data_IF_457894204617
#
_entry.id   IF_457894204617
#
_cell.length_a   1.000
_cell.length_b   1.000
_cell.length_c   1.000
_cell.angle_alpha   90.00
_cell.angle_beta   90.00
_cell.angle_gamma   90.00
#
_symmetry.space_group_name_H-M   'P 1'
#
loop_
_entity.id
_entity.type
_entity.pdbx_description
1 polymer ?
#
# COMPACT_ATOMS: atom_id res chain seq x y z
N UNK A 1 -22.20 26.57 -27.96
CA UNK A 1 -21.69 28.08 -26.63
C UNK A 1 -22.80 28.17 -25.91
N UNK A 2 -22.84 27.57 -24.55
CA UNK A 2 -23.66 28.15 -23.57
C UNK A 2 -23.39 29.24 -22.68
N UNK A 3 -23.78 30.50 -22.55
CA UNK A 3 -23.47 31.45 -21.90
C UNK A 3 -24.45 31.60 -20.94
N UNK A 4 -23.69 31.15 -19.82
CA UNK A 4 -24.07 31.68 -18.13
C UNK A 4 -24.36 33.02 -18.02
N UNK A 5 -26.34 33.31 -18.17
CA UNK A 5 -26.74 34.49 -17.64
C UNK A 5 -27.56 34.16 -16.63
N UNK A 6 -26.89 35.29 -15.36
CA UNK A 6 -28.22 34.63 -14.48
C UNK A 6 -27.67 35.35 -13.03
N UNK A 7 -27.95 37.03 -13.37
CA UNK A 7 -28.13 37.62 -11.70
C UNK A 7 -28.95 37.04 -10.83
N UNK A 8 -28.87 36.19 -9.53
CA UNK A 8 -29.64 36.24 -8.37
C UNK A 8 -28.79 35.40 -7.56
N UNK A 9 -28.77 35.62 -6.37
CA UNK A 9 -27.83 34.98 -5.50
C UNK A 9 -27.77 33.39 -5.49
N UNK A 10 -27.09 32.33 -5.63
CA UNK A 10 -27.32 31.16 -5.02
C UNK A 10 -25.64 30.89 -4.81
N UNK A 11 -25.12 30.80 -3.38
CA UNK A 11 -24.43 29.73 -3.24
C UNK A 11 -23.96 28.62 -3.52
N UNK A 12 -24.19 27.18 -4.38
CA UNK A 12 -23.62 26.35 -5.07
C UNK A 12 -22.96 26.55 -6.24
N UNK A 13 -22.20 25.58 -6.08
CA UNK A 13 -21.24 25.38 -7.77
C UNK A 13 -22.50 24.17 -8.38
N UNK A 14 -22.97 24.95 -10.01
CA UNK A 14 -23.89 23.79 -10.41
C UNK A 14 -22.82 23.37 -11.64
N UNK A 15 -23.12 21.62 -11.43
CA UNK A 15 -22.72 21.01 -12.53
C UNK A 15 -23.67 20.69 -13.40
N UNK A 16 -23.67 20.93 -14.46
CA UNK A 16 -24.32 20.78 -15.97
C UNK A 16 -23.55 19.61 -16.65
N UNK A 17 -24.51 18.54 -16.96
CA UNK A 17 -23.89 17.64 -17.57
C UNK A 17 -24.28 17.63 -19.31
N UNK A 18 -23.83 17.59 -20.31
CA UNK A 18 -23.85 18.29 -21.66
C UNK A 18 -23.12 17.16 -22.86
N UNK A 19 -23.64 16.12 -23.07
CA UNK A 19 -22.86 14.92 -24.32
C UNK A 19 -21.89 14.51 -23.46
N UNK A 20 -21.61 14.19 -22.03
CA UNK A 20 -20.70 13.41 -22.07
C UNK A 20 -19.99 13.94 -21.06
N UNK A 21 -19.07 15.25 -21.20
CA UNK A 21 -18.49 16.24 -20.75
C UNK A 21 -19.00 16.85 -19.30
N UNK A 22 -18.78 16.66 -18.57
CA UNK A 22 -18.92 17.21 -16.90
C UNK A 22 -18.20 18.62 -17.08
N UNK A 23 -18.87 19.54 -16.76
CA UNK A 23 -18.43 20.69 -17.18
C UNK A 23 -18.64 21.71 -15.57
N UNK A 24 -17.84 22.04 -14.66
CA UNK A 24 -17.77 22.21 -13.61
C UNK A 24 -17.46 23.77 -13.58
N UNK A 25 -18.44 24.94 -13.40
CA UNK A 25 -17.96 25.89 -13.13
C UNK A 25 -17.65 26.33 -11.18
N UNK A 26 -16.28 26.60 -11.35
CA UNK A 26 -15.96 26.94 -9.64
C UNK A 26 -16.90 28.64 -9.28
N UNK A 27 -17.26 28.44 -8.45
CA UNK A 27 -18.27 29.30 -7.78
C UNK A 27 -17.13 30.57 -7.06
N UNK A 28 -16.76 31.55 -8.01
CA UNK A 28 -15.57 32.91 -6.86
C UNK A 28 -14.48 33.11 -7.82
N UNK A 29 -14.12 32.72 -8.99
CA UNK A 29 -13.13 32.91 -9.43
C UNK A 29 -13.39 34.30 -10.09
N UNK A 30 -12.73 35.46 -9.88
CA UNK A 30 -13.15 36.70 -10.75
C UNK A 30 -12.16 36.66 -11.45
N UNK A 31 -12.08 36.23 -12.93
CA UNK A 31 -11.19 36.31 -14.06
C UNK A 31 -11.88 35.87 -15.34
N UNK A 32 -11.76 36.25 -16.30
CA UNK A 32 -12.41 36.40 -17.24
C UNK A 32 -11.78 35.30 -18.54
N UNK A 33 -11.12 34.27 -17.56
CA UNK A 33 -10.65 33.08 -18.49
C UNK A 33 -11.32 31.75 -18.70
N UNK A 34 -12.23 31.58 -19.51
CA UNK A 34 -12.05 30.38 -19.85
C UNK A 34 -11.23 29.50 -20.59
N UNK A 35 -10.85 28.59 -19.25
CA UNK A 35 -10.34 27.19 -19.02
C UNK A 35 -10.39 26.32 -19.43
N UNK A 36 -9.86 25.69 -21.00
CA UNK A 36 -10.17 24.63 -21.02
C UNK A 36 -9.75 22.97 -20.22
N UNK A 37 -10.36 22.54 -19.85
CA UNK A 37 -9.80 20.91 -18.68
C UNK A 37 -9.61 20.22 -20.27
N UNK A 38 -8.43 20.13 -20.86
CA UNK A 38 -8.12 19.02 -21.49
C UNK A 38 -8.09 17.49 -20.54
N UNK A 39 -9.12 16.54 -20.88
CA UNK A 39 -8.95 15.03 -20.28
C UNK A 39 -8.08 14.55 -21.17
N UNK A 40 -6.80 13.90 -20.78
CA UNK A 40 -5.98 13.02 -21.28
C UNK A 40 -6.80 11.75 -20.74
N UNK A 41 -7.06 11.61 -21.93
CA UNK A 41 -7.78 9.52 -22.07
C UNK A 41 -6.19 9.12 -22.03
N UNK A 42 -5.77 8.64 -20.95
CA UNK A 42 -4.47 7.60 -21.02
C UNK A 42 -4.85 6.52 -20.12
N UNK A 43 -5.20 5.66 -20.46
CA UNK A 43 -5.49 3.68 -20.14
C UNK A 43 -7.38 3.93 -19.58
N UNK A 44 -8.20 2.70 -19.64
CA UNK A 44 -9.11 2.54 -19.85
C UNK A 44 -9.25 1.15 -18.73
N UNK A 45 -10.34 1.76 -17.66
CA UNK A 45 -10.81 0.45 -17.22
C UNK A 45 -12.15 0.71 -16.86
N UNK A 46 -13.39 1.38 -17.16
CA UNK A 46 -14.16 1.26 -17.19
C UNK A 46 -15.35 0.02 -16.77
N UNK A 47 -15.75 -0.09 -15.93
CA UNK A 47 -16.70 -1.15 -15.81
C UNK A 47 -17.99 -0.44 -15.78
N UNK A 48 -18.93 -1.03 -17.00
CA UNK A 48 -20.18 -1.17 -16.95
C UNK A 48 -20.66 -1.71 -16.71
N UNK A 49 -21.86 -1.85 -15.79
CA UNK A 49 -22.56 -2.85 -14.71
C UNK A 49 -24.22 -2.40 -15.56
N UNK A 50 -24.56 -3.39 -16.39
CA UNK A 50 -25.90 -3.27 -17.20
C UNK A 50 -26.41 -4.77 -16.57
N UNK A 51 -27.99 -4.31 -16.09
CA UNK A 51 -28.87 -5.34 -15.39
C UNK A 51 -30.05 -5.72 -15.95
N UNK A 52 -29.04 -6.85 -16.51
CA UNK A 52 -30.52 -7.75 -17.16
C UNK A 52 -30.49 -9.15 -16.65
N UNK A 53 -31.20 -9.33 -15.94
CA UNK A 53 -31.27 -11.32 -15.67
C UNK A 53 -30.44 -11.68 -15.63
N UNK A 54 -30.13 -12.10 -13.99
CA UNK A 54 -29.76 -13.64 -13.69
C UNK A 54 -28.04 -13.79 -13.69
N UNK A 55 -27.56 -12.85 -13.67
CA UNK A 55 -25.80 -13.35 -13.29
C UNK A 55 -25.33 -12.10 -12.71
N UNK A 56 -24.34 -12.28 -11.63
CA UNK A 56 -23.54 -10.98 -10.30
C UNK A 56 -22.25 -10.64 -11.56
N UNK A 57 -22.31 -9.30 -11.68
CA UNK A 57 -21.00 -9.38 -12.69
C UNK A 57 -20.85 -7.84 -11.80
N UNK A 58 -19.51 -7.34 -11.32
CA UNK A 58 -19.06 -6.65 -10.43
C UNK A 58 -18.46 -5.51 -10.69
N UNK A 59 -18.36 -4.11 -10.97
CA UNK A 59 -17.80 -2.69 -11.38
C UNK A 59 -17.02 -1.91 -10.40
N UNK A 60 -15.77 -1.56 -9.88
CA UNK A 60 -15.06 -0.90 -9.51
C UNK A 60 -14.98 0.32 -10.14
N UNK A 61 -15.54 1.67 -9.97
CA UNK A 61 -14.79 2.75 -10.52
C UNK A 61 -14.25 3.73 -9.26
N UNK A 62 -12.97 3.73 -9.48
CA UNK A 62 -12.16 4.59 -8.34
C UNK A 62 -11.71 5.76 -9.45
N UNK A 63 -12.22 7.03 -9.18
CA UNK A 63 -11.59 8.27 -9.81
C UNK A 63 -11.43 9.00 -8.51
N UNK A 64 -10.01 9.32 -8.05
CA UNK A 64 -9.77 10.36 -7.22
C UNK A 64 -9.43 11.75 -8.54
N UNK A 65 -9.77 12.55 -8.00
CA UNK A 65 -9.77 14.15 -8.21
C UNK A 65 -8.48 14.91 -7.47
N UNK A 66 -6.91 15.04 -8.16
CA UNK A 66 -6.09 15.67 -7.44
C UNK A 66 -5.79 16.66 -7.60
N UNK A 67 -5.82 18.10 -6.93
CA UNK A 67 -5.25 19.74 -7.84
C UNK A 67 -3.94 19.62 -6.98
N UNK A 68 -3.01 19.37 -8.23
CA UNK A 68 -1.50 19.45 -8.01
C UNK A 68 -1.25 21.09 -8.26
N UNK A 69 -0.45 21.97 -6.89
CA UNK A 69 -0.45 23.29 -7.26
C UNK A 69 1.07 22.87 -8.19
N UNK A 70 0.70 23.92 -9.28
CA UNK A 70 1.69 23.97 -10.19
C UNK A 70 2.69 25.34 -10.03
N UNK A 71 4.11 24.53 -8.94
CA UNK A 71 5.12 25.37 -8.80
C UNK A 71 5.90 25.12 -7.70
N UNK A 72 7.17 24.21 -7.83
CA UNK A 72 8.31 24.71 -6.96
C UNK A 72 9.66 24.27 -7.79
N UNK A 73 10.03 24.50 -8.58
CA UNK A 73 11.86 23.88 -9.21
C UNK A 73 12.47 23.79 -7.88
N UNK A 74 12.87 22.74 -7.47
CA UNK A 74 13.85 22.26 -7.15
C UNK A 74 14.13 20.44 -7.36
N UNK A 75 14.57 19.74 -7.79
CA UNK A 75 15.72 18.29 -7.48
C UNK A 75 16.22 18.72 -6.91
N UNK A 76 16.97 17.86 -5.93
CA UNK A 76 16.34 16.28 -5.01
C UNK A 76 15.85 16.16 -3.69
N UNK A 77 16.14 14.90 -3.11
CA UNK A 77 16.74 13.28 -3.89
C UNK A 77 15.46 12.79 -2.96
N UNK A 78 14.68 11.98 -3.76
CA UNK A 78 13.33 10.90 -3.42
C UNK A 78 13.82 9.72 -2.07
N UNK A 79 13.51 10.37 -1.26
CA UNK A 79 13.68 9.57 0.14
C UNK A 79 12.72 10.35 1.16
N UNK A 80 11.84 9.80 2.47
CA UNK A 80 11.39 10.52 3.65
C UNK A 80 12.70 10.53 3.86
N UNK A 81 12.83 12.46 3.99
CA UNK A 81 13.59 12.99 4.32
C UNK A 81 13.85 13.40 5.57
N UNK A 82 12.52 12.81 6.44
CA UNK A 82 12.04 13.09 7.89
C UNK A 82 12.85 12.06 8.60
N UNK A 83 12.68 10.87 8.27
CA UNK A 83 12.99 9.56 8.75
C UNK A 83 14.60 9.71 9.79
N UNK A 84 15.27 9.61 10.56
CA UNK A 84 16.64 8.94 10.50
C UNK A 84 17.20 7.91 9.68
N UNK A 85 18.61 8.24 9.71
CA UNK A 85 19.23 7.40 8.36
C UNK A 85 19.22 5.89 9.07
N UNK A 86 19.11 5.23 10.02
CA UNK A 86 18.90 3.96 10.25
C UNK A 86 17.36 3.43 10.25
N UNK A 87 16.29 4.41 10.49
CA UNK A 87 14.79 3.68 10.45
C UNK A 87 14.71 3.85 8.87
N UNK A 88 15.30 5.18 8.23
CA UNK A 88 15.31 5.24 6.76
C UNK A 88 15.62 4.14 5.94
N UNK A 89 16.82 3.73 6.18
CA UNK A 89 17.71 2.47 5.23
C UNK A 89 16.40 1.15 5.49
N UNK A 90 16.04 0.92 6.61
CA UNK A 90 15.11 -0.08 6.96
C UNK A 90 14.30 0.20 6.30
N UNK A 91 13.42 0.58 6.08
CA UNK A 91 11.62 0.99 6.07
C UNK A 91 11.64 1.20 4.08
N UNK A 92 12.85 1.89 4.02
CA UNK A 92 12.72 2.31 2.53
C UNK A 92 13.26 1.08 1.08
N UNK A 93 14.23 0.44 2.25
CA UNK A 93 15.63 0.03 1.39
C UNK A 93 15.23 -1.90 1.96
N UNK A 94 15.55 -1.91 2.91
CA UNK A 94 15.57 -3.53 3.53
C UNK A 94 14.42 -4.25 3.90
N UNK A 95 13.27 -3.90 4.21
CA UNK A 95 12.20 -4.48 3.86
C UNK A 95 11.46 -4.20 2.87
N UNK A 96 11.02 -3.94 1.89
CA UNK A 96 10.36 -3.81 1.17
C UNK A 96 11.34 -5.10 0.08
N UNK A 97 12.93 -4.69 -0.03
CA UNK A 97 13.12 -5.53 -0.78
C UNK A 97 13.15 -7.43 -0.06
N UNK A 98 13.06 -7.49 1.27
CA UNK A 98 12.85 -8.64 1.89
C UNK A 98 11.32 -8.97 1.81
N UNK A 99 10.40 -8.35 2.18
CA UNK A 99 8.91 -8.42 1.64
C UNK A 99 8.79 -8.83 0.58
N UNK A 100 9.48 -8.49 -0.81
CA UNK A 100 9.64 -8.49 -1.73
C UNK A 100 10.25 -9.81 -2.68
N UNK A 101 11.69 -10.19 -1.80
CA UNK A 101 12.30 -11.21 -2.31
C UNK A 101 11.26 -12.83 -1.83
N UNK A 102 10.79 -12.69 0.04
CA UNK A 102 9.82 -13.25 0.28
C UNK A 102 8.54 -13.62 -0.65
N UNK A 103 8.10 -12.62 -1.11
CA UNK A 103 6.84 -12.86 -1.95
C UNK A 103 7.20 -13.83 -3.25
N UNK A 104 8.77 -13.34 -3.83
CA UNK A 104 8.85 -13.59 -5.24
C UNK A 104 9.07 -15.42 -4.63
N UNK A 105 9.61 -15.72 -3.80
CA UNK A 105 9.70 -16.89 -3.65
C UNK A 105 8.59 -17.79 -3.56
N UNK A 106 7.87 -17.66 -2.82
CA UNK A 106 6.20 -18.07 -2.74
C UNK A 106 5.73 -18.30 -4.49
N UNK A 107 5.32 -17.32 -5.17
CA UNK A 107 5.43 -17.14 -6.20
C UNK A 107 5.90 -18.24 -7.55
N UNK A 108 6.82 -18.36 -6.88
CA UNK A 108 8.03 -19.15 -7.84
C UNK A 108 8.08 -20.70 -7.74
N UNK A 109 7.84 -20.92 -6.40
CA UNK A 109 7.42 -22.36 -6.27
C UNK A 109 6.15 -22.79 -5.00
N UNK A 110 5.32 -22.43 -5.26
CA UNK A 110 4.13 -22.31 -4.14
C UNK A 110 3.89 -23.68 -3.57
N UNK A 111 4.10 -24.79 -4.36
CA UNK A 111 4.10 -26.44 -3.81
C UNK A 111 5.81 -26.24 -2.17
N UNK A 112 6.57 -25.83 -2.57
CA UNK A 112 7.50 -26.14 -1.54
C UNK A 112 7.11 -24.89 -0.83
N UNK A 113 6.49 -23.75 -0.72
CA UNK A 113 6.04 -23.09 0.27
C UNK A 113 5.16 -23.87 1.42
N UNK A 114 4.37 -24.27 0.43
CA UNK A 114 2.65 -24.95 0.97
C UNK A 114 3.61 -26.53 2.45
N UNK A 115 4.24 -27.45 1.83
CA UNK A 115 4.76 -28.60 2.52
C UNK A 115 6.14 -28.01 2.78
N UNK A 116 6.87 -27.01 3.01
CA UNK A 116 8.18 -26.77 3.55
C UNK A 116 8.12 -26.33 4.95
N UNK A 117 6.87 -25.79 4.73
CA UNK A 117 6.27 -25.07 6.79
C UNK A 117 6.08 -26.18 7.36
N UNK A 118 5.89 -27.32 7.21
CA UNK A 118 5.36 -28.57 8.08
C UNK A 118 6.09 -29.85 8.00
N UNK A 119 7.39 -29.79 6.95
CA UNK A 119 8.00 -30.59 6.35
C UNK A 119 8.46 -32.14 7.28
N UNK A 120 8.13 -32.07 8.81
CA UNK A 120 8.35 -32.66 9.66
C UNK A 120 6.99 -33.85 9.39
N UNK A 121 6.06 -33.09 9.16
CA UNK A 121 4.45 -34.38 8.74
C UNK A 121 4.68 -35.13 7.75
N UNK A 122 4.45 -36.16 7.80
CA UNK A 122 4.29 -37.38 6.37
C UNK A 122 4.00 -36.48 5.80
N UNK A 123 4.24 -36.92 4.25
CA UNK A 123 3.90 -35.96 3.21
C UNK A 123 2.25 -35.99 3.23
N UNK A 124 1.66 -34.85 2.19
CA UNK A 124 0.02 -35.86 1.86
C UNK A 124 0.33 -36.84 0.74
N UNK A 125 -1.11 -37.33 1.34
CA UNK A 125 -1.37 -38.79 0.06
C UNK A 125 -0.97 -38.43 -1.15
N UNK A 126 -1.78 -37.00 -1.61
CA UNK A 126 -1.77 -36.32 -2.95
C UNK A 126 -0.82 -35.30 -2.84
N UNK A 127 -0.55 -35.41 -4.62
CA UNK A 127 0.01 -33.77 -4.60
C UNK A 127 -0.46 -32.53 -4.03
N UNK A 128 0.19 -31.30 -4.32
CA UNK A 128 -0.51 -30.24 -3.65
C UNK A 128 -1.59 -29.79 -5.22
N UNK A 129 -2.91 -29.78 -4.67
CA UNK A 129 -3.98 -29.13 -5.16
C UNK A 129 -3.46 -27.86 -6.12
N UNK A 130 -4.14 -27.71 -7.58
CA UNK A 130 -3.44 -26.64 -8.55
C UNK A 130 -4.52 -25.58 -7.65
N UNK A 131 -5.37 -26.10 -6.81
CA UNK A 131 -6.40 -24.62 -6.42
C UNK A 131 -5.54 -24.00 -4.99
N UNK A 132 -4.40 -24.78 -4.15
CA UNK A 132 -4.01 -24.62 -2.70
C UNK A 132 -2.67 -23.93 -3.50
N UNK A 133 -2.22 -24.33 -4.67
CA UNK A 133 -0.57 -23.67 -5.48
C UNK A 133 -1.70 -22.08 -5.72
N UNK A 134 -2.52 -21.98 -6.10
CA UNK A 134 -3.16 -20.53 -7.02
C UNK A 134 -3.24 -19.69 -5.51
N UNK A 135 -3.80 -20.29 -4.90
CA UNK A 135 -4.17 -19.38 -3.20
C UNK A 135 -2.70 -19.11 -2.45
N UNK A 136 -1.68 -20.38 -2.71
CA UNK A 136 -0.46 -19.69 -2.60
C UNK A 136 0.20 -18.69 -3.31
N UNK A 137 0.31 -18.40 -4.15
CA UNK A 137 0.62 -17.79 -5.19
C UNK A 137 -0.53 -16.27 -5.08
N UNK A 138 -1.52 -16.23 -4.71
CA UNK A 138 -1.98 -15.07 -4.75
C UNK A 138 -1.94 -14.50 -3.07
N UNK A 139 -1.28 -15.54 -2.21
CA UNK A 139 -0.90 -15.11 -1.15
C UNK A 139 0.81 -14.03 -1.20
N UNK A 140 1.55 -14.75 -2.09
CA UNK A 140 2.39 -14.35 -2.65
C UNK A 140 2.34 -12.84 -3.16
N UNK A 141 1.33 -12.40 -3.96
CA UNK A 141 0.77 -11.39 -4.80
C UNK A 141 0.83 -10.14 -3.82
N UNK A 142 0.03 -10.33 -2.64
CA UNK A 142 -0.52 -9.62 -1.65
C UNK A 142 0.53 -8.92 -1.26
N UNK A 143 1.67 -10.24 -0.51
CA UNK A 143 3.20 -10.04 -0.24
C UNK A 143 3.62 -9.03 -1.19
N UNK A 144 3.67 -9.23 -2.37
CA UNK A 144 4.54 -8.04 -3.55
C UNK A 144 3.77 -6.57 -3.80
N UNK A 145 2.28 -6.81 -3.00
CA UNK A 145 1.30 -5.30 -3.24
C UNK A 145 1.91 -4.34 -1.96
N UNK A 146 1.86 -5.35 -1.12
CA UNK A 146 2.13 -4.60 0.81
C UNK A 146 3.63 -3.84 0.42
N UNK A 147 4.79 -4.85 -0.10
CA UNK A 147 5.91 -4.06 -0.23
C UNK A 147 6.18 -3.20 -1.29
N UNK A 148 5.10 -3.28 -2.36
CA UNK A 148 5.08 -1.68 -3.54
C UNK A 148 4.58 -1.00 -2.74
N UNK A 149 3.64 -0.94 -2.38
CA UNK A 149 2.88 -0.11 -1.43
C UNK A 149 3.68 0.66 -0.09
N UNK A 150 4.88 -0.17 0.13
CA UNK A 150 5.28 0.43 1.26
C UNK A 150 6.93 1.35 0.73
N UNK A 151 7.26 0.34 -0.41
CA UNK A 151 8.09 1.41 -1.01
C UNK A 151 7.66 2.96 -1.48
N UNK A 152 6.70 2.84 -2.25
CA UNK A 152 6.08 4.10 -2.77
C UNK A 152 5.68 5.52 -1.65
N UNK A 153 4.75 4.59 -0.28
CA UNK A 153 4.49 5.56 0.89
C UNK A 153 5.89 6.18 1.31
N UNK A 154 6.81 5.46 1.18
CA UNK A 154 8.25 5.66 2.19
C UNK A 154 9.36 6.15 1.43
N UNK A 155 8.93 6.34 -0.08
CA UNK A 155 9.58 7.43 -1.17
C UNK A 155 8.49 8.75 -1.24
N UNK A 156 7.11 8.77 -1.20
CA UNK A 156 6.59 9.56 -1.52
C UNK A 156 6.34 10.81 -0.49
N UNK A 157 5.88 9.88 0.81
CA UNK A 157 5.42 10.63 2.29
C UNK A 157 6.25 12.15 2.62
N UNK A 158 6.29 12.93 2.94
CA UNK A 158 6.37 14.29 3.52
C UNK A 158 5.64 14.40 4.97
N UNK A 159 4.59 13.76 5.50
CA UNK A 159 3.60 13.99 6.47
C UNK A 159 4.51 12.31 7.34
N UNK A 160 5.38 13.02 8.20
CA UNK A 160 5.96 11.82 9.49
C UNK A 160 4.21 11.20 10.03
N UNK A 161 2.94 11.69 10.74
CA UNK A 161 2.06 11.22 10.77
C UNK A 161 1.65 9.70 9.61
N UNK A 162 1.85 10.13 8.35
CA UNK A 162 1.82 8.91 7.62
C UNK A 162 2.92 8.26 7.79
N UNK A 163 3.72 8.17 7.38
CA UNK A 163 4.83 7.17 7.91
C UNK A 163 4.95 6.15 9.11
N UNK A 164 4.22 7.17 10.31
CA UNK A 164 4.48 6.16 11.30
C UNK A 164 2.86 5.63 11.69
N UNK A 165 1.65 5.83 10.73
CA UNK A 165 0.76 5.01 10.68
C UNK A 165 0.68 3.81 9.90
N UNK A 166 2.24 3.92 8.53
CA UNK A 166 2.43 3.12 7.97
C UNK A 166 3.23 1.99 8.42
N UNK A 167 3.75 2.25 9.46
CA UNK A 167 5.02 1.40 9.86
C UNK A 167 4.13 0.53 11.20
N UNK A 168 3.08 1.19 11.95
CA UNK A 168 2.08 0.82 12.97
C UNK A 168 1.02 -0.45 12.15
N UNK A 169 0.67 -0.05 10.98
CA UNK A 169 0.17 -0.78 10.01
C UNK A 169 0.64 -2.44 9.89
N UNK A 170 1.86 -1.83 9.29
CA UNK A 170 2.70 -2.91 9.02
C UNK A 170 3.24 -3.50 9.86
N UNK A 171 3.32 -3.03 11.50
CA UNK A 171 3.37 -4.19 13.04
C UNK A 171 2.56 -5.17 13.37
N UNK A 172 1.02 -4.21 12.68
CA UNK A 172 -0.15 -5.28 12.81
C UNK A 172 -0.26 -6.44 12.46
N UNK A 173 0.27 -6.23 10.95
CA UNK A 173 0.31 -7.35 9.99
C UNK A 173 1.41 -8.18 10.49
N UNK A 174 2.05 -8.48 11.37
CA UNK A 174 3.35 -9.33 11.79
C UNK A 174 2.88 -9.98 12.89
N UNK A 175 1.89 -9.92 13.93
CA UNK A 175 1.06 -10.57 14.59
C UNK A 175 0.37 -11.63 13.90
N UNK A 176 -0.17 -11.56 13.12
CA UNK A 176 -1.14 -13.39 12.59
C UNK A 176 -0.16 -14.10 12.18
N UNK A 177 1.29 -14.02 11.89
CA UNK A 177 2.53 -14.62 11.62
C UNK A 177 2.25 -15.87 12.71
N UNK A 178 2.41 -15.34 14.05
CA UNK A 178 2.67 -16.13 15.09
C UNK A 178 1.17 -16.80 15.92
N UNK A 179 0.03 -15.58 15.70
CA UNK A 179 -1.35 -16.24 15.63
C UNK A 179 -1.26 -17.80 14.93
N UNK A 180 -1.10 -17.63 13.86
CA UNK A 180 -1.25 -18.97 12.57
C UNK A 180 -0.55 -20.11 13.39
N UNK A 181 1.04 -19.72 13.27
CA UNK A 181 2.26 -20.27 14.21
C UNK A 181 1.23 -21.42 15.18
N UNK A 182 1.07 -20.68 16.00
CA UNK A 182 0.38 -21.41 17.41
C UNK A 182 -0.76 -22.40 17.21
N UNK A 183 -1.87 -21.53 16.27
CA UNK A 183 -2.85 -22.64 16.07
C UNK A 183 -2.49 -23.97 15.08
N UNK A 184 -1.85 -24.07 14.29
CA UNK A 184 -1.47 -25.01 13.47
C UNK A 184 -0.41 -25.92 14.12
N UNK A 185 0.47 -25.59 14.72
CA UNK A 185 1.53 -26.19 15.52
C UNK A 185 1.40 -26.80 16.94
N UNK A 186 0.73 -25.77 17.18
CA UNK A 186 0.69 -25.85 18.62
C UNK A 186 1.75 -25.25 19.77
N UNK A 187 1.78 -25.21 21.03
CA UNK A 187 2.64 -23.78 21.82
C UNK A 187 4.01 -25.05 21.93
N UNK A 188 4.27 -26.18 21.99
CA UNK A 188 4.84 -27.44 22.19
C UNK A 188 5.72 -27.32 20.96
N UNK A 189 5.39 -27.19 20.16
CA UNK A 189 6.30 -27.25 18.36
C UNK A 189 6.71 -26.23 18.40
N UNK A 190 6.11 -25.08 19.22
CA UNK A 190 6.12 -23.83 18.45
C UNK A 190 7.31 -23.33 19.42
N UNK A 191 7.48 -24.07 20.72
CA UNK A 191 8.59 -23.48 21.27
C UNK A 191 9.98 -24.39 20.81
N UNK A 192 10.06 -25.38 20.20
CA UNK A 192 11.20 -26.19 19.86
C UNK A 192 11.48 -25.57 18.26
N UNK A 193 12.13 -24.60 18.67
CA UNK A 193 13.03 -24.25 17.87
C UNK A 193 13.65 -24.81 16.98
N UNK A 194 14.66 -26.20 17.64
CA UNK A 194 15.32 -27.12 16.99
C UNK A 194 14.98 -27.65 15.75
N UNK A 195 13.39 -28.23 15.75
CA UNK A 195 12.44 -28.90 15.35
C UNK A 195 12.08 -27.90 13.58
N UNK A 196 12.54 -26.84 13.61
CA UNK A 196 12.04 -25.80 12.79
C UNK A 196 12.63 -26.51 11.29
N UNK A 197 11.86 -26.17 10.33
CA UNK A 197 12.02 -26.24 8.76
C UNK A 197 12.89 -24.91 8.55
N UNK A 198 13.43 -24.56 6.86
CA UNK A 198 14.18 -23.59 6.41
C UNK A 198 12.82 -22.71 6.68
N UNK A 199 11.97 -23.06 6.06
CA UNK A 199 10.74 -22.26 5.64
C UNK A 199 9.97 -22.03 7.04
N UNK A 200 9.86 -22.74 8.02
CA UNK A 200 9.28 -22.37 9.23
C UNK A 200 10.02 -21.35 9.94
N UNK A 201 11.27 -21.64 10.08
CA UNK A 201 11.99 -20.51 10.59
C UNK A 201 12.01 -19.07 9.91
N UNK A 202 12.16 -19.38 8.58
CA UNK A 202 11.80 -18.07 7.77
C UNK A 202 10.61 -17.18 8.26
N UNK A 203 9.73 -17.90 8.10
CA UNK A 203 8.05 -17.64 8.49
C UNK A 203 7.76 -16.83 9.90
N UNK A 204 8.54 -17.37 10.82
CA UNK A 204 8.61 -17.41 12.33
C UNK A 204 9.45 -15.60 12.51
N UNK A 205 11.36 -16.03 12.01
CA UNK A 205 12.23 -15.20 12.39
C UNK A 205 12.23 -13.85 11.61
N UNK A 206 11.95 -13.85 10.17
CA UNK A 206 11.39 -13.04 9.17
C UNK A 206 10.53 -11.73 10.06
N UNK A 207 8.97 -11.81 10.22
CA UNK A 207 8.30 -11.12 11.32
C UNK A 207 8.84 -10.62 12.07
N UNK A 208 9.28 -11.19 13.17
CA UNK A 208 9.86 -11.07 14.43
C UNK A 208 11.10 -9.93 14.17
N UNK A 209 11.80 -10.14 13.42
CA UNK A 209 12.84 -9.25 13.33
C UNK A 209 12.27 -7.63 12.96
N UNK A 210 11.66 -8.33 11.91
CA UNK A 210 11.10 -6.70 11.06
C UNK A 210 9.94 -6.13 12.15
N UNK A 211 9.01 -6.53 12.76
CA UNK A 211 8.27 -6.18 14.26
C UNK A 211 8.99 -5.65 15.12
N UNK A 212 10.35 -5.68 15.48
CA UNK A 212 11.10 -5.42 16.84
C UNK A 212 11.54 -4.13 15.70
N UNK A 213 12.34 -4.46 14.96
CA UNK A 213 12.54 -2.48 13.92
C UNK A 213 11.74 -1.85 14.19
N UNK A 214 9.99 -2.64 13.78
CA UNK A 214 8.97 -1.54 13.77
C UNK A 214 8.58 -1.18 15.05
N UNK A 215 8.92 -1.75 16.29
CA UNK A 215 8.04 -1.22 17.34
C UNK A 215 9.13 -0.24 17.99
N UNK A 216 10.76 -0.52 17.53
CA UNK A 216 12.00 0.56 18.13
C UNK A 216 11.61 1.68 17.06
N UNK A 217 11.26 1.69 16.10
CA UNK A 217 10.96 3.16 15.34
C UNK A 217 9.78 3.70 15.73
N UNK A 218 8.60 2.92 16.29
CA UNK A 218 7.07 4.11 16.66
C UNK A 218 6.91 4.40 18.63
N UNK A 219 8.51 4.22 18.94
CA UNK A 219 8.97 4.00 20.35
C UNK A 219 9.90 5.33 20.43
N UNK A 220 10.47 5.30 19.28
CA UNK A 220 11.51 6.45 19.02
C UNK A 220 12.71 5.96 19.17
N UNK A 221 13.28 5.11 19.80
CA UNK A 221 14.51 4.23 19.90
C UNK A 221 15.40 4.52 18.65
N UNK A 222 14.76 4.64 17.41
CA UNK A 222 15.79 4.79 16.44
C UNK A 222 16.49 6.07 16.03
N UNK A 223 16.29 6.93 16.94
CA UNK A 223 16.25 8.41 16.93
C UNK A 223 15.10 9.16 15.97
N UNK A 224 15.29 10.47 16.73
CA UNK A 224 14.20 11.52 15.92
C UNK A 224 14.30 11.53 14.33
N UNK A 225 13.00 11.51 14.23
CA UNK A 225 12.53 12.38 12.81
C UNK A 225 13.02 13.41 12.64
N UNK A 226 13.94 14.19 11.58
CA UNK A 226 13.93 15.52 11.23
C UNK A 226 13.01 16.01 10.60
N UNK A 227 11.74 16.88 11.62
CA UNK A 227 11.42 17.83 11.13
C UNK A 227 12.31 18.93 10.65
N UNK A 228 11.15 19.44 9.41
CA UNK A 228 12.24 20.56 8.17
C UNK A 228 11.77 21.59 9.69
N UNK A 229 13.09 22.26 10.51
CA UNK A 229 12.71 23.42 11.06
C UNK A 229 12.44 24.29 10.07
N UNK A 230 11.27 25.17 10.10
CA UNK A 230 11.29 26.75 9.33
C UNK A 230 12.22 27.54 9.81
N UNK A 231 12.67 27.79 8.61
CA UNK A 231 13.55 29.33 8.94
C UNK A 231 13.00 30.36 10.35
N UNK A 232 14.02 29.96 11.30
CA UNK A 232 14.35 30.85 12.16
C UNK A 232 14.30 32.48 11.48
N UNK A 233 13.28 33.26 11.29
CA UNK A 233 13.25 34.38 10.95
C UNK A 233 13.79 35.28 12.03
N UNK A 234 15.16 35.66 11.78
CA UNK A 234 15.67 36.62 12.00
C UNK A 234 15.18 37.97 12.65
N UNK A 235 14.51 38.58 13.76
CA UNK A 235 14.34 39.83 13.98
C UNK A 235 15.64 40.34 13.91
#
# INVERSE_FOLDING_TARGET
MAQCGGKHGWRGATAVLVGGVLTICPAGVNGTGTRDIYFIPSCPTLLHVNYQGSYTRYSWSIFQVELFPRNTQLTPPIMAAIMAPVPRIFFCVIEPLVVGFAALGIIHNPAKHSTGLLSYLPPPPNEVADTEKLAIMELGNMMLLIAGLVAIIMWTSRDPRTVHLTVAAMALVDIPHWGAAIWVLGWERLVNFGSWSPELVTQMVGPLVTFTFKVAYLMGWLAKDRVPTGEKKKA
#
